data_IF_389403023986
#
_entry.id   IF_389403023986
#
_cell.length_a   1.000
_cell.length_b   1.000
_cell.length_c   1.000
_cell.angle_alpha   90.00
_cell.angle_beta   90.00
_cell.angle_gamma   90.00
#
_symmetry.space_group_name_H-M   'P 1'
#
loop_
_entity.id
_entity.type
_entity.pdbx_description
1 polymer ?
#
# COMPACT_ATOMS: atom_id res chain seq x y z
N UNK A 1 8.51 -100.84 3.71
CA UNK A 1 9.82 -100.00 4.29
C UNK A 1 10.29 -99.22 4.72
N UNK A 2 10.43 -98.85 6.14
CA UNK A 2 10.80 -97.22 6.48
C UNK A 2 12.41 -97.34 6.74
N UNK A 3 12.48 -96.04 6.00
CA UNK A 3 14.13 -95.27 6.56
C UNK A 3 13.59 -93.93 6.42
N UNK A 4 13.93 -93.10 7.62
CA UNK A 4 14.19 -91.52 7.83
C UNK A 4 15.35 -91.63 7.50
N UNK A 5 16.14 -90.43 7.35
CA UNK A 5 17.34 -89.67 7.57
C UNK A 5 17.20 -88.12 7.89
N UNK A 6 17.15 -87.74 9.30
CA UNK A 6 17.03 -86.57 9.83
C UNK A 6 18.94 -86.13 9.58
N UNK A 7 18.72 -84.59 9.04
CA UNK A 7 19.77 -83.97 9.07
C UNK A 7 19.77 -82.74 9.74
N UNK A 8 20.32 -82.20 10.99
CA UNK A 8 20.83 -81.31 12.22
C UNK A 8 20.78 -79.84 11.06
N UNK A 9 19.93 -78.57 11.60
CA UNK A 9 20.02 -77.54 11.10
C UNK A 9 21.06 -76.79 12.40
N UNK A 10 21.91 -75.80 11.43
CA UNK A 10 23.21 -75.37 12.06
C UNK A 10 22.32 -73.80 12.39
N UNK A 11 23.19 -73.46 13.27
CA UNK A 11 22.91 -71.68 13.85
C UNK A 11 23.40 -70.49 12.78
N UNK A 12 22.39 -69.86 12.25
CA UNK A 12 23.00 -68.51 11.99
C UNK A 12 23.51 -67.82 12.11
N UNK A 13 24.69 -67.66 11.98
CA UNK A 13 25.99 -66.48 12.51
C UNK A 13 25.14 -64.96 12.22
N UNK A 14 25.12 -64.14 13.42
CA UNK A 14 24.35 -63.17 13.62
C UNK A 14 25.11 -61.64 13.64
N UNK A 15 26.34 -62.19 12.50
CA UNK A 15 27.30 -61.05 12.20
C UNK A 15 27.27 -60.25 11.12
N UNK A 16 25.84 -60.56 10.47
CA UNK A 16 25.93 -59.80 8.75
C UNK A 16 24.46 -58.82 8.37
N UNK A 17 23.83 -58.79 10.23
CA UNK A 17 22.96 -57.67 9.80
C UNK A 17 23.20 -56.50 10.39
N UNK A 18 24.26 -55.49 10.03
CA UNK A 18 24.65 -54.07 10.16
C UNK A 18 25.90 -53.03 9.23
N UNK A 19 24.80 -53.18 8.14
CA UNK A 19 25.09 -51.47 8.02
C UNK A 19 23.74 -50.42 7.24
N UNK A 20 22.37 -51.15 7.00
CA UNK A 20 21.83 -50.25 6.23
C UNK A 20 21.45 -49.10 7.03
N UNK A 21 20.85 -49.19 8.14
CA UNK A 21 20.07 -48.42 8.93
C UNK A 21 20.73 -46.74 9.19
N UNK A 22 22.34 -47.40 9.70
CA UNK A 22 23.61 -45.83 9.66
C UNK A 22 23.46 -45.03 9.05
N UNK A 23 23.50 -45.38 7.92
CA UNK A 23 23.78 -44.58 5.89
C UNK A 23 22.53 -43.85 6.08
N UNK A 24 21.27 -44.67 6.29
CA UNK A 24 19.80 -43.78 6.23
C UNK A 24 19.54 -42.72 7.44
N UNK A 25 20.23 -42.89 8.23
CA UNK A 25 20.21 -41.88 9.89
C UNK A 25 21.15 -40.48 9.13
N UNK A 26 22.63 -40.57 8.86
CA UNK A 26 23.13 -39.71 8.41
C UNK A 26 23.24 -39.02 7.10
N UNK A 27 22.12 -39.71 5.95
CA UNK A 27 21.79 -38.65 5.16
C UNK A 27 20.94 -37.86 5.37
N UNK A 28 19.54 -38.46 6.28
CA UNK A 28 18.28 -37.56 6.67
C UNK A 28 19.19 -36.51 7.40
N UNK A 29 20.43 -36.57 8.00
CA UNK A 29 20.87 -35.23 9.36
C UNK A 29 21.48 -34.67 8.29
N UNK A 30 22.39 -34.71 7.30
CA UNK A 30 23.01 -34.19 6.15
C UNK A 30 22.13 -33.27 5.32
N UNK A 31 20.34 -33.63 4.96
CA UNK A 31 19.58 -33.15 4.32
C UNK A 31 19.19 -32.17 5.26
N UNK A 32 18.66 -32.60 6.50
CA UNK A 32 18.06 -31.80 7.44
C UNK A 32 19.28 -30.13 7.58
N UNK A 33 20.81 -30.53 7.32
CA UNK A 33 20.98 -29.50 7.49
C UNK A 33 21.55 -28.89 6.46
N UNK A 34 21.20 -29.34 5.70
CA UNK A 34 21.37 -28.56 4.18
C UNK A 34 19.63 -27.67 4.19
N UNK A 35 18.74 -27.96 4.77
CA UNK A 35 17.51 -27.55 4.55
C UNK A 35 17.83 -26.33 5.71
N UNK A 36 17.99 -26.83 6.56
CA UNK A 36 18.41 -25.42 7.64
C UNK A 36 19.63 -24.56 7.35
N UNK A 37 20.27 -24.63 6.67
CA UNK A 37 21.42 -23.59 6.12
C UNK A 37 20.51 -23.06 4.99
N UNK A 38 20.13 -23.58 4.48
CA UNK A 38 18.97 -23.10 2.71
C UNK A 38 18.13 -21.70 3.30
N UNK A 39 17.55 -22.43 5.01
CA UNK A 39 15.97 -21.20 5.30
C UNK A 39 17.36 -20.08 6.31
N UNK A 40 18.41 -20.56 7.10
CA UNK A 40 18.97 -19.05 7.07
C UNK A 40 19.65 -18.31 6.28
N UNK A 41 20.18 -18.52 4.99
CA UNK A 41 20.44 -17.98 3.74
C UNK A 41 18.79 -17.01 3.53
N UNK A 42 17.86 -17.22 3.42
CA UNK A 42 16.63 -16.65 2.95
C UNK A 42 16.50 -15.30 3.94
N UNK A 43 16.79 -14.70 4.85
CA UNK A 43 16.50 -13.63 5.96
C UNK A 43 17.84 -12.55 5.96
N UNK A 44 19.10 -12.42 5.23
CA UNK A 44 20.26 -11.98 5.27
C UNK A 44 20.16 -10.79 3.87
N UNK A 45 18.68 -11.02 2.94
CA UNK A 45 19.50 -10.26 1.75
C UNK A 45 17.85 -9.14 1.56
N UNK A 46 16.95 -8.39 2.59
CA UNK A 46 16.11 -7.34 2.44
C UNK A 46 16.70 -6.33 2.59
N UNK A 47 17.62 -5.69 2.89
CA UNK A 47 18.16 -4.76 3.32
C UNK A 47 18.97 -4.08 2.22
N UNK A 48 18.92 -3.10 1.71
CA UNK A 48 20.36 -2.99 0.92
C UNK A 48 21.82 -3.26 1.93
N UNK A 49 22.76 -3.47 1.36
CA UNK A 49 23.85 -3.74 2.01
C UNK A 49 24.72 -2.57 2.10
N UNK A 50 24.95 -1.66 0.84
CA UNK A 50 25.94 -0.39 0.83
C UNK A 50 24.74 1.12 1.29
N UNK A 51 25.38 1.97 1.90
CA UNK A 51 25.47 3.26 2.28
C UNK A 51 24.38 3.76 0.83
N UNK A 52 23.25 4.66 0.92
CA UNK A 52 22.31 5.57 0.02
C UNK A 52 23.38 6.33 -1.15
N UNK A 53 24.70 6.76 -0.59
CA UNK A 53 25.69 7.48 -1.32
C UNK A 53 26.88 6.42 -1.92
N UNK A 54 27.23 4.97 -1.25
CA UNK A 54 27.69 4.04 -2.04
C UNK A 54 26.84 3.26 -3.21
N UNK A 55 25.54 3.76 -3.56
CA UNK A 55 25.14 2.88 -4.68
C UNK A 55 24.22 4.27 -5.80
N UNK A 56 24.67 3.77 -7.15
CA UNK A 56 23.84 4.29 -7.77
C UNK A 56 22.58 4.90 -8.01
N UNK A 57 22.27 6.23 -8.61
CA UNK A 57 21.41 7.28 -8.05
C UNK A 57 20.70 6.80 -9.70
N UNK A 58 19.30 6.79 -9.75
CA UNK A 58 18.54 6.44 -11.56
C UNK A 58 18.50 7.36 -11.47
N UNK A 59 18.38 8.13 -13.27
CA UNK A 59 17.75 9.07 -13.95
C UNK A 59 16.78 9.83 -12.87
N UNK A 60 16.76 11.07 -12.92
CA UNK A 60 15.41 12.28 -12.43
C UNK A 60 14.28 12.28 -13.72
N UNK A 61 13.33 11.81 -13.28
CA UNK A 61 12.09 11.72 -14.61
C UNK A 61 11.75 13.18 -15.10
N UNK A 62 11.98 13.15 -16.08
CA UNK A 62 11.20 14.31 -17.16
C UNK A 62 9.68 14.39 -17.02
N UNK A 63 9.00 15.15 -16.17
CA UNK A 63 7.44 15.23 -16.30
C UNK A 63 6.78 15.84 -17.35
N UNK A 64 7.63 16.23 -18.65
CA UNK A 64 7.33 16.53 -20.02
C UNK A 64 6.62 14.84 -20.61
N UNK A 65 7.58 14.14 -20.39
CA UNK A 65 6.97 13.29 -21.30
C UNK A 65 5.68 11.74 -20.43
N UNK A 66 4.66 11.93 -21.04
CA UNK A 66 3.70 10.79 -20.55
C UNK A 66 4.11 9.46 -19.73
N UNK A 67 5.02 9.31 -20.42
CA UNK A 67 5.89 7.88 -19.89
C UNK A 67 6.01 7.99 -18.73
N UNK A 68 6.26 9.23 -17.26
CA UNK A 68 6.28 9.74 -16.44
C UNK A 68 5.42 9.76 -15.56
N UNK A 69 4.35 9.36 -16.09
CA UNK A 69 2.82 9.17 -15.25
C UNK A 69 2.51 8.15 -15.13
N UNK A 70 1.98 7.42 -14.29
CA UNK A 70 1.58 5.93 -14.14
C UNK A 70 -0.10 6.48 -14.17
N UNK A 71 -0.65 7.59 -14.44
CA UNK A 71 -2.13 8.14 -14.58
C UNK A 71 -1.88 9.65 -15.67
N UNK A 72 -2.86 10.01 -16.53
CA UNK A 72 -2.09 11.11 -16.85
C UNK A 72 -4.41 10.98 -17.87
N UNK A 73 -4.73 11.66 -17.61
CA UNK A 73 -6.43 12.27 -18.16
C UNK A 73 -6.17 12.06 -20.19
N UNK A 74 -4.69 12.43 -20.03
CA UNK A 74 -4.50 12.45 -21.66
C UNK A 74 -4.41 11.12 -22.51
N UNK A 75 -4.38 10.40 -21.52
CA UNK A 75 -3.77 9.06 -22.01
C UNK A 75 -4.65 7.85 -21.29
N UNK A 76 -4.53 6.67 -22.16
CA UNK A 76 -5.49 5.64 -21.69
C UNK A 76 -4.56 5.02 -20.49
N UNK A 77 -5.27 4.48 -19.07
CA UNK A 77 -4.42 3.92 -18.27
C UNK A 77 -5.16 3.29 -17.15
N UNK A 78 -4.88 2.29 -16.31
CA UNK A 78 -5.07 1.78 -15.56
C UNK A 78 -5.83 2.83 -13.98
N UNK A 79 -6.25 3.76 -14.44
CA UNK A 79 -7.29 4.77 -13.35
C UNK A 79 -8.98 4.80 -13.98
N UNK A 80 -8.53 4.83 -15.55
CA UNK A 80 -9.83 4.97 -16.07
C UNK A 80 -10.78 3.64 -15.78
N UNK A 81 -10.25 2.41 -15.48
CA UNK A 81 -10.85 1.13 -15.19
C UNK A 81 -12.28 1.57 -13.85
N UNK A 82 -13.16 0.58 -14.20
CA UNK A 82 -14.27 0.64 -13.56
C UNK A 82 -13.88 -0.77 -12.78
N UNK A 83 -14.62 -0.94 -12.02
CA UNK A 83 -14.55 -2.52 -11.33
C UNK A 83 -15.83 -3.43 -11.99
N UNK A 84 -15.46 -4.54 -11.68
CA UNK A 84 -16.56 -5.48 -12.40
C UNK A 84 -17.99 -5.63 -11.73
N UNK A 85 -19.08 -5.49 -11.98
CA UNK A 85 -20.23 -5.50 -11.50
C UNK A 85 -20.93 -4.46 -10.47
N UNK A 86 -20.01 -3.04 -10.33
CA UNK A 86 -20.09 -1.83 -9.86
C UNK A 86 -21.64 -1.28 -10.68
N UNK A 87 -21.38 -0.94 -11.58
CA UNK A 87 -22.35 0.20 -12.30
C UNK A 87 -21.82 1.23 -12.50
N UNK A 88 -20.54 1.94 -12.05
CA UNK A 88 -19.73 2.73 -12.05
C UNK A 88 -19.37 3.27 -13.69
N UNK A 89 -19.33 4.23 -13.93
CA UNK A 89 -18.44 5.02 -15.37
C UNK A 89 -17.20 5.83 -14.51
N UNK A 90 -16.87 6.14 -15.64
CA UNK A 90 -15.37 6.89 -16.02
C UNK A 90 -15.98 8.12 -16.39
N UNK A 91 -15.79 8.96 -15.47
CA UNK A 91 -16.53 10.57 -15.78
C UNK A 91 -14.96 11.76 -15.57
N UNK A 92 -13.65 11.57 -15.68
CA UNK A 92 -13.03 11.93 -15.92
C UNK A 92 -12.59 13.59 -17.05
N UNK A 93 -13.45 13.16 -18.25
CA UNK A 93 -13.84 13.89 -19.22
C UNK A 93 -14.57 14.97 -19.07
N UNK A 94 -15.67 14.80 -18.13
CA UNK A 94 -16.14 15.73 -17.76
C UNK A 94 -15.57 16.78 -16.40
N UNK A 95 -15.11 16.07 -15.35
CA UNK A 95 -14.71 16.30 -14.03
C UNK A 95 -14.16 17.89 -14.21
N UNK A 96 -14.49 18.54 -13.34
CA UNK A 96 -14.39 19.99 -12.61
C UNK A 96 -13.29 20.34 -11.74
N UNK A 97 -12.96 18.95 -11.04
CA UNK A 97 -11.59 19.27 -10.35
C UNK A 97 -10.41 18.25 -10.93
N UNK A 98 -8.99 18.24 -10.38
CA UNK A 98 -8.13 17.57 -10.51
C UNK A 98 -8.01 16.46 -8.70
N UNK A 99 -7.55 14.94 -9.37
CA UNK A 99 -6.88 14.47 -8.55
C UNK A 99 -5.80 14.21 -8.80
N UNK A 100 -4.27 14.87 -8.03
CA UNK A 100 -3.49 14.45 -7.41
C UNK A 100 -2.95 13.01 -6.97
N UNK A 101 -2.93 12.23 -7.35
CA UNK A 101 -2.28 10.81 -6.73
C UNK A 101 -0.95 10.55 -6.31
N UNK A 102 -0.55 10.50 -5.24
CA UNK A 102 0.61 9.90 -5.30
C UNK A 102 0.66 8.02 -4.25
N UNK A 103 1.59 7.36 -5.38
CA UNK A 103 0.92 6.09 -5.23
C UNK A 103 1.59 5.43 -4.04
N UNK A 104 1.54 4.33 -3.50
CA UNK A 104 2.51 3.72 -2.22
C UNK A 104 3.86 3.49 -3.20
N UNK A 105 5.01 2.69 -2.42
CA UNK A 105 6.00 1.91 -3.06
C UNK A 105 5.56 0.59 -3.55
N UNK A 106 5.78 0.29 -4.80
CA UNK A 106 5.41 -0.97 -5.36
C UNK A 106 6.81 -1.89 -5.06
N UNK A 107 7.95 -1.20 -4.92
CA UNK A 107 9.31 -1.65 -4.91
C UNK A 107 9.57 -2.39 -3.63
N UNK A 108 9.10 -3.63 -3.83
CA UNK A 108 9.26 -4.38 -2.37
C UNK A 108 10.28 -5.55 -2.45
N UNK A 109 10.33 -6.37 -1.37
CA UNK A 109 11.06 -7.23 -1.11
C UNK A 109 11.92 -8.40 -2.70
N UNK A 110 12.80 -7.89 -3.29
CA UNK A 110 13.25 -8.24 -3.74
C UNK A 110 14.70 -8.71 -3.76
N UNK A 111 15.24 -10.37 -3.75
CA UNK A 111 16.69 -10.49 -3.18
C UNK A 111 17.40 -10.03 -3.96
N UNK A 112 18.41 -9.80 -3.23
CA UNK A 112 19.85 -8.70 -3.69
C UNK A 112 19.43 -8.08 -4.30
N UNK A 113 18.38 -6.92 -3.95
CA UNK A 113 18.47 -5.56 -3.98
C UNK A 113 19.32 -4.70 -3.34
N UNK A 114 20.25 -4.27 -4.10
CA UNK A 114 21.42 -3.12 -3.49
C UNK A 114 21.41 -1.95 -3.69
N UNK A 115 19.59 -1.05 -3.92
CA UNK A 115 19.83 -0.10 -4.20
C UNK A 115 18.74 0.73 -3.44
N UNK A 116 18.39 1.73 -3.53
CA UNK A 116 17.72 2.92 -2.14
C UNK A 116 16.36 3.14 -2.99
N UNK A 117 16.76 3.44 -4.30
CA UNK A 117 15.42 3.70 -5.07
C UNK A 117 15.61 2.80 -5.77
N UNK A 118 14.00 2.72 -6.80
CA UNK A 118 13.47 2.26 -7.79
C UNK A 118 14.26 3.50 -9.16
N UNK A 119 14.59 2.70 -10.50
CA UNK A 119 14.75 2.84 -11.76
C UNK A 119 13.32 3.23 -12.11
N UNK A 120 13.19 4.45 -13.48
CA UNK A 120 11.68 4.26 -13.43
C UNK A 120 11.96 3.87 -14.91
N UNK A 121 12.97 2.87 -15.72
CA UNK A 121 13.03 2.48 -16.70
C UNK A 121 12.48 0.82 -16.24
N UNK A 122 12.67 0.71 -15.10
CA UNK A 122 11.95 -0.95 -14.76
C UNK A 122 10.52 -1.21 -14.88
N UNK A 123 10.22 -1.54 -16.14
CA UNK A 123 9.31 -1.61 -16.66
C UNK A 123 8.50 -2.96 -15.81
N UNK A 124 8.65 -4.06 -15.25
CA UNK A 124 7.94 -4.81 -14.61
C UNK A 124 7.54 -3.79 -13.11
N UNK A 125 8.40 -3.21 -13.06
CA UNK A 125 8.28 -2.74 -11.43
C UNK A 125 7.20 -1.80 -11.88
N UNK A 126 7.16 -0.96 -12.94
CA UNK A 126 6.40 0.17 -13.49
C UNK A 126 4.48 -0.73 -13.79
N UNK A 127 4.80 -1.50 -14.21
CA UNK A 127 3.33 -2.70 -14.46
C UNK A 127 2.85 -2.96 -13.26
N UNK A 128 3.52 -3.46 -12.22
CA UNK A 128 3.22 -3.99 -10.54
C UNK A 128 2.49 -2.33 -9.91
N UNK A 129 2.97 -1.20 -10.18
CA UNK A 129 2.23 -0.37 -10.13
C UNK A 129 0.93 -0.23 -10.52
N UNK A 130 1.36 -0.21 -11.63
CA UNK A 130 -0.15 0.12 -12.80
C UNK A 130 -1.42 -0.72 -12.23
N UNK A 131 -1.08 -2.32 -12.47
CA UNK A 131 -2.12 -3.45 -12.16
C UNK A 131 -2.38 -3.12 -10.38
N UNK A 132 -1.68 -2.55 -9.43
CA UNK A 132 -1.91 -2.59 -8.53
C UNK A 132 -2.36 -1.51 -7.93
N UNK A 133 -1.79 -0.40 -7.49
CA UNK A 133 -2.16 0.98 -6.94
C UNK A 133 -3.01 2.09 -7.83
N UNK A 134 -2.38 1.89 -9.07
CA UNK A 134 -3.37 2.83 -9.85
C UNK A 134 -4.87 2.05 -9.99
N UNK A 135 -4.78 1.04 -10.49
CA UNK A 135 -6.00 0.28 -10.87
C UNK A 135 -6.39 0.17 -9.71
N UNK A 136 -6.41 -0.28 -8.56
CA UNK A 136 -7.70 -0.86 -7.53
C UNK A 136 -7.34 0.90 -6.19
N UNK A 137 -6.46 1.95 -6.28
CA UNK A 137 -6.56 2.90 -5.50
C UNK A 137 -6.95 4.04 -6.49
N UNK A 138 -6.02 4.62 -7.45
CA UNK A 138 -6.54 6.12 -8.26
C UNK A 138 -7.72 5.59 -9.00
N UNK A 139 -8.05 5.04 -9.26
CA UNK A 139 -9.32 4.46 -10.06
C UNK A 139 -10.66 4.62 -9.03
N UNK A 140 -10.30 4.70 -7.63
CA UNK A 140 -11.61 5.28 -6.86
C UNK A 140 -12.02 6.42 -7.39
N UNK A 141 -11.32 7.73 -8.24
CA UNK A 141 -11.51 9.09 -8.12
C UNK A 141 -11.91 9.38 -9.86
N UNK A 142 -11.95 8.13 -10.56
CA UNK A 142 -12.31 8.59 -11.89
C UNK A 142 -13.58 9.18 -12.54
N UNK A 143 -14.67 9.07 -11.44
CA UNK A 143 -15.86 9.62 -11.84
C UNK A 143 -16.09 10.98 -11.11
N UNK A 144 -14.33 11.49 -9.98
CA UNK A 144 -14.79 12.48 -9.09
C UNK A 144 -14.07 13.71 -10.12
N UNK A 145 -12.97 13.68 -10.37
CA UNK A 145 -11.31 14.15 -11.17
C UNK A 145 -11.28 13.95 -12.33
N UNK A 146 -10.12 14.38 -13.09
CA UNK A 146 -9.09 14.31 -14.11
C UNK A 146 -7.88 13.85 -12.86
N UNK A 147 -7.97 12.79 -12.87
CA UNK A 147 -6.36 11.75 -12.33
C UNK A 147 -4.63 11.92 -12.54
N UNK A 148 -3.86 12.29 -12.10
CA UNK A 148 -3.01 12.64 -12.43
C UNK A 148 -2.01 11.73 -11.22
N UNK A 149 -1.11 10.63 -11.52
CA UNK A 149 -0.42 9.88 -10.73
C UNK A 149 1.11 10.01 -11.54
N UNK A 150 1.96 10.89 -10.83
CA UNK A 150 2.99 10.62 -11.24
C UNK A 150 4.02 9.43 -11.25
N UNK A 151 5.09 8.87 -12.05
CA UNK A 151 5.94 7.70 -11.44
C UNK A 151 7.38 8.24 -10.71
N UNK A 152 7.76 8.02 -9.96
CA UNK A 152 8.67 9.03 -9.34
C UNK A 152 9.67 7.84 -8.59
N UNK A 153 11.06 8.09 -8.35
CA UNK A 153 11.94 7.08 -7.61
C UNK A 153 11.60 6.75 -6.59
N UNK A 154 10.67 5.88 -6.35
CA UNK A 154 9.94 5.44 -5.04
C UNK A 154 11.51 4.36 -4.46
N UNK A 155 11.14 4.97 -3.03
CA UNK A 155 12.17 4.25 -2.14
C UNK A 155 11.83 3.02 -1.68
N UNK A 156 12.95 2.15 -2.15
CA UNK A 156 12.82 0.68 -1.75
C UNK A 156 11.88 0.27 -0.02
N UNK A 157 11.24 -0.37 -0.26
CA UNK A 157 10.61 -1.03 0.83
C UNK A 157 11.49 -0.97 2.16
N UNK A 158 12.42 -1.73 1.54
CA UNK A 158 13.17 -2.02 3.50
C UNK A 158 13.89 -0.97 3.75
N UNK A 159 13.55 -0.12 3.57
CA UNK A 159 14.02 1.69 4.41
C UNK A 159 13.11 1.15 5.72
N UNK A 160 11.88 0.72 5.61
CA UNK A 160 11.15 0.70 6.93
C UNK A 160 11.59 -0.36 8.02
N UNK A 161 12.22 -1.32 7.44
CA UNK A 161 13.25 -2.37 8.07
C UNK A 161 14.69 -2.53 8.38
N UNK A 162 15.32 -1.11 7.83
CA UNK A 162 16.86 -0.62 8.02
C UNK A 162 17.26 0.00 9.30
N UNK A 163 18.13 -0.37 9.88
CA UNK A 163 18.73 1.17 10.79
C UNK A 163 19.21 1.61 10.49
N UNK A 164 19.93 1.88 8.69
CA UNK A 164 20.37 2.83 8.78
C UNK A 164 19.33 3.84 7.84
N UNK A 165 19.32 5.15 8.97
CA UNK A 165 18.14 5.97 9.25
C UNK A 165 18.56 7.30 8.47
N UNK A 166 19.73 7.07 8.01
CA UNK A 166 20.68 8.48 7.30
C UNK A 166 20.33 7.70 5.71
N UNK A 167 20.26 6.94 5.45
CA UNK A 167 20.18 6.27 3.85
C UNK A 167 18.68 6.23 3.86
N UNK A 168 18.01 6.11 4.74
CA UNK A 168 16.70 5.86 4.65
C UNK A 168 15.98 7.25 4.53
N UNK A 169 16.30 8.06 5.37
CA UNK A 169 15.96 9.90 4.73
C UNK A 169 16.37 10.18 3.71
N UNK A 170 17.64 9.85 3.10
CA UNK A 170 18.11 10.28 1.73
C UNK A 170 17.59 9.98 0.76
N UNK A 171 16.77 8.09 0.64
CA UNK A 171 15.97 7.41 -0.06
C UNK A 171 14.61 8.22 -0.18
N UNK A 172 14.19 8.65 0.75
CA UNK A 172 12.62 9.59 0.71
C UNK A 172 12.67 10.93 0.68
N UNK A 173 14.23 11.35 1.02
CA UNK A 173 14.50 12.57 -0.07
C UNK A 173 14.07 12.78 -1.64
N UNK A 174 15.28 11.78 -1.97
CA UNK A 174 15.15 12.11 -3.41
C UNK A 174 14.03 10.95 -4.01
N UNK A 175 12.63 10.25 -3.56
CA UNK A 175 11.50 10.26 -3.57
C UNK A 175 10.88 11.74 -3.86
N UNK A 176 10.94 12.26 -2.86
CA UNK A 176 10.24 13.40 -2.36
C UNK A 176 10.45 14.44 -3.72
N UNK A 177 11.60 14.79 -4.12
CA UNK A 177 11.90 15.22 -5.26
C UNK A 177 11.30 15.43 -6.60
N UNK A 178 11.06 14.39 -6.79
CA UNK A 178 10.44 13.52 -7.87
C UNK A 178 8.57 13.87 -7.77
N UNK A 179 8.42 13.51 -6.49
CA UNK A 179 6.74 14.24 -6.29
C UNK A 179 6.81 15.28 -6.53
N UNK A 180 7.99 15.88 -6.31
CA UNK A 180 7.27 17.63 -5.54
C UNK A 180 7.90 18.18 -7.68
N UNK A 181 8.42 18.03 -8.01
CA UNK A 181 8.61 18.44 -9.37
C UNK A 181 7.86 17.61 -10.50
N UNK A 182 7.20 16.84 -10.04
CA UNK A 182 6.03 16.06 -10.74
C UNK A 182 4.70 17.08 -10.69
N UNK A 183 4.40 17.85 -9.24
CA UNK A 183 3.33 18.23 -8.43
C UNK A 183 3.79 19.70 -9.58
N UNK A 184 4.75 20.49 -9.44
CA UNK A 184 5.09 21.65 -10.19
C UNK A 184 4.82 21.78 -11.07
N UNK A 185 5.26 20.85 -12.17
CA UNK A 185 4.83 20.44 -13.82
C UNK A 185 3.79 20.39 -14.10
N UNK A 186 2.82 19.59 -13.02
CA UNK A 186 1.32 19.73 -13.08
C UNK A 186 0.43 21.23 -13.00
N UNK A 187 0.98 21.57 -11.87
CA UNK A 187 -0.10 23.07 -11.40
C UNK A 187 0.32 23.86 -12.69
N UNK A 188 1.84 24.08 -13.76
CA UNK A 188 2.10 25.07 -14.47
C UNK A 188 1.28 25.05 -15.62
N UNK A 189 1.43 22.90 -15.73
CA UNK A 189 0.98 22.67 -17.14
C UNK A 189 -0.69 22.53 -17.35
N UNK A 190 -1.00 22.01 -16.34
CA UNK A 190 -2.49 21.21 -16.55
C UNK A 190 -3.24 21.44 -15.87
N UNK A 191 -3.11 21.95 -14.15
CA UNK A 191 -3.93 22.84 -13.47
C UNK A 191 -5.31 23.62 -13.82
N UNK A 192 -4.77 24.79 -14.46
CA UNK A 192 -5.18 25.78 -15.11
C UNK A 192 -6.39 26.20 -13.86
N UNK A 193 -5.80 26.47 -13.06
CA UNK A 193 -6.43 27.11 -11.79
C UNK A 193 -7.88 25.97 -11.08
N UNK A 194 -8.33 24.76 -11.48
CA UNK A 194 -9.20 23.75 -11.35
C UNK A 194 -8.97 23.21 -9.48
N UNK A 195 -9.62 23.26 -8.56
CA UNK A 195 -9.76 22.68 -7.34
C UNK A 195 -8.87 21.29 -7.10
N UNK A 196 -8.45 21.19 -5.78
CA UNK A 196 -7.47 19.50 -6.17
C UNK A 196 -8.09 19.08 -5.28
N UNK A 197 -7.82 17.67 -5.09
CA UNK A 197 -7.89 16.39 -4.38
C UNK A 197 -6.72 15.90 -4.36
N UNK A 198 -5.79 16.12 -3.02
CA UNK A 198 -4.79 14.82 -2.87
C UNK A 198 -5.27 14.24 -2.36
N UNK A 199 -4.52 12.84 -2.85
CA UNK A 199 -4.61 11.24 -2.72
C UNK A 199 -3.57 10.37 -2.86
N UNK A 200 -3.74 9.54 -1.80
CA UNK A 200 -2.05 9.32 -1.84
C UNK A 200 -2.06 8.03 -0.30
N UNK A 201 -1.14 6.68 -0.62
CA UNK A 201 -1.03 5.80 -0.04
C UNK A 201 -0.08 5.48 0.89
N UNK A 202 0.51 5.28 1.59
CA UNK A 202 1.50 4.28 2.12
C UNK A 202 3.00 5.56 2.26
N UNK A 203 3.58 5.24 1.57
CA UNK A 203 5.33 6.17 1.32
C UNK A 203 4.75 6.73 0.36
N UNK A 204 3.84 7.19 -0.61
CA UNK A 204 2.89 8.21 -1.26
C UNK A 204 2.21 9.09 0.45
N UNK A 205 1.83 8.58 0.60
CA UNK A 205 1.10 9.46 2.09
C UNK A 205 2.07 10.49 2.91
N UNK A 206 3.62 9.64 3.09
CA UNK A 206 4.65 10.22 3.72
C UNK A 206 4.62 11.79 2.78
N UNK A 207 4.60 11.70 1.45
CA UNK A 207 5.59 12.99 0.31
C UNK A 207 4.10 13.55 0.02
N UNK A 208 2.68 12.96 0.30
CA UNK A 208 1.58 14.22 -0.01
C UNK A 208 1.38 15.25 1.86
N UNK A 209 2.09 14.42 2.42
CA UNK A 209 1.74 15.10 3.70
C UNK A 209 3.10 16.38 3.49
N UNK A 210 3.97 16.03 3.17
CA UNK A 210 4.62 17.33 2.53
C UNK A 210 4.23 18.74 1.67
N UNK A 211 3.90 17.64 0.64
CA UNK A 211 3.12 18.49 -0.65
C UNK A 211 1.99 19.62 -0.23
N UNK A 212 1.63 19.41 1.06
CA UNK A 212 0.56 19.77 2.13
C UNK A 212 1.38 21.26 2.45
N UNK A 213 2.30 20.40 3.55
CA UNK A 213 3.07 21.85 3.96
C UNK A 213 3.49 22.40 2.88
N UNK A 214 4.33 22.15 2.41
CA UNK A 214 5.40 22.91 1.21
C UNK A 214 4.80 24.02 0.26
N UNK A 215 3.29 23.36 -0.43
CA UNK A 215 2.49 24.31 -1.45
C UNK A 215 0.60 24.38 -0.94
N UNK A 216 0.53 24.51 0.05
CA UNK A 216 -0.98 24.68 0.81
C UNK A 216 -1.24 25.58 1.95
N UNK A 217 0.07 24.82 3.16
CA UNK A 217 -0.11 25.81 3.70
C UNK A 217 0.47 27.05 4.18
N UNK A 218 -0.82 28.34 5.12
CA UNK A 218 -0.10 29.70 4.38
C UNK A 218 -0.29 30.25 3.44
N UNK A 219 -0.67 29.04 1.61
CA UNK A 219 -0.26 30.36 0.48
C UNK A 219 -2.07 30.08 -0.17
N UNK A 220 -1.76 30.63 -1.28
CA UNK A 220 -3.08 30.78 -2.42
C UNK A 220 -3.68 29.28 -2.63
N UNK A 221 -3.12 28.24 -2.73
CA UNK A 221 -3.20 27.39 -2.94
C UNK A 221 -4.18 26.33 -2.21
N UNK A 222 -3.68 26.98 -0.85
CA UNK A 222 -5.25 25.95 0.23
C UNK A 222 -6.43 26.21 -0.27
N UNK A 223 -7.09 27.51 -0.96
CA UNK A 223 -8.23 27.84 -1.04
C UNK A 223 -9.03 27.52 -2.31
N UNK A 224 -7.98 26.11 -3.41
CA UNK A 224 -8.39 25.29 -4.11
C UNK A 224 -7.93 23.76 -3.45
N UNK A 225 -7.87 23.48 -2.27
CA UNK A 225 -7.63 22.44 -1.85
C UNK A 225 -9.11 21.54 -1.37
N UNK A 226 -9.72 20.49 -1.89
CA UNK A 226 -10.70 20.16 -1.64
C UNK A 226 -10.94 19.09 -0.75
N UNK A 227 -10.19 18.37 -0.55
CA UNK A 227 -9.69 17.23 0.34
C UNK A 227 -8.58 16.76 0.16
N UNK A 228 -8.08 16.54 1.39
CA UNK A 228 -6.52 15.43 1.31
C UNK A 228 -6.52 13.93 1.62
N UNK A 229 -6.57 13.10 0.94
CA UNK A 229 -6.84 11.20 1.70
C UNK A 229 -5.56 10.75 1.67
N UNK A 230 -4.77 11.22 2.96
CA UNK A 230 -3.27 10.53 3.14
C UNK A 230 -3.18 8.98 4.13
N UNK A 231 -3.61 8.37 3.10
CA UNK A 231 -3.79 7.12 3.84
C UNK A 231 -2.88 6.00 4.29
N UNK A 232 -2.48 5.13 5.47
CA UNK A 232 -1.85 4.33 5.64
C UNK A 232 -0.53 4.24 6.15
N UNK A 233 -0.46 5.81 6.88
CA UNK A 233 0.95 5.91 7.38
C UNK A 233 0.25 6.73 8.79
N UNK A 234 0.94 7.01 9.65
CA UNK A 234 0.81 7.68 10.87
C UNK A 234 0.99 9.37 10.85
N UNK A 235 -0.18 9.64 10.53
CA UNK A 235 0.03 11.32 10.39
C UNK A 235 -0.45 12.03 11.13
N UNK A 236 0.28 13.07 12.15
CA UNK A 236 0.05 13.99 13.05
C UNK A 236 -1.50 14.98 12.86
N UNK A 237 -2.24 14.68 13.71
CA UNK A 237 -3.38 15.58 13.83
C UNK A 237 -2.82 16.86 13.37
N UNK A 238 -1.69 17.62 13.67
CA UNK A 238 -0.97 18.82 13.76
C UNK A 238 0.15 19.29 12.46
N UNK A 239 -0.22 17.85 11.31
CA UNK A 239 0.39 18.03 10.73
C UNK A 239 0.72 19.55 9.88
N UNK A 240 -0.24 19.99 9.57
CA UNK A 240 -0.06 21.48 9.06
C UNK A 240 -1.26 22.29 10.27
N UNK A 241 -0.82 24.03 10.37
CA UNK A 241 -1.55 24.63 10.97
C UNK A 241 -3.04 25.00 10.95
N UNK A 242 -3.13 25.41 9.36
CA UNK A 242 -3.97 25.65 8.64
C UNK A 242 -5.28 24.76 8.05
N UNK A 243 -4.40 23.61 7.88
CA UNK A 243 -5.42 22.72 7.08
C UNK A 243 -5.71 21.40 8.33
N UNK A 244 -6.80 21.32 8.59
CA UNK A 244 -6.83 20.56 10.01
C UNK A 244 -7.43 19.02 9.31
N UNK A 245 -7.33 17.73 10.04
CA UNK A 245 -8.17 16.54 10.03
C UNK A 245 -9.34 16.89 9.99
N UNK A 246 -10.25 16.45 8.81
CA UNK A 246 -11.78 16.53 8.72
C UNK A 246 -12.35 15.96 9.94
N UNK A 247 -13.22 16.81 10.25
CA UNK A 247 -13.82 16.18 11.20
C UNK A 247 -15.46 15.59 11.21
N UNK A 248 -15.66 16.01 10.29
CA UNK A 248 -17.06 15.94 9.05
C UNK A 248 -17.36 15.63 8.01
N UNK A 249 -18.16 14.48 7.56
CA UNK A 249 -18.17 14.22 5.92
C UNK A 249 -18.36 16.10 5.54
N UNK A 250 -18.86 16.83 5.80
CA UNK A 250 -19.58 18.14 5.09
C UNK A 250 -18.25 18.92 5.08
N UNK A 251 -16.94 19.08 5.75
CA UNK A 251 -15.90 19.92 5.47
C UNK A 251 -15.07 19.67 4.36
N UNK A 252 -14.91 20.81 3.89
CA UNK A 252 -13.64 20.32 3.27
C UNK A 252 -12.71 21.58 3.24
N UNK A 253 -11.44 21.61 2.28
CA UNK A 253 -9.91 21.99 2.71
C UNK A 253 -9.38 21.29 4.25
N UNK A 254 -9.85 20.18 4.24
CA UNK A 254 -9.20 19.41 5.51
C UNK A 254 -8.39 18.22 5.40
N UNK A 255 -8.01 17.68 5.48
CA UNK A 255 -7.70 15.95 5.51
C UNK A 255 -8.04 14.68 6.34
N UNK A 256 -8.35 13.96 5.37
CA UNK A 256 -8.76 12.48 5.80
C UNK A 256 -7.30 11.37 5.71
N UNK A 257 -7.23 10.42 7.62
CA UNK A 257 -5.94 9.86 7.38
C UNK A 257 -6.76 8.79 8.36
N UNK A 258 -5.96 7.18 7.74
CA UNK A 258 -6.05 6.30 9.05
C UNK A 258 -5.36 5.18 8.79
N UNK A 259 -5.56 4.03 9.32
CA UNK A 259 -4.34 2.80 9.29
C UNK A 259 -5.34 1.56 9.82
N UNK A 260 -4.88 0.75 8.50
CA UNK A 260 -6.69 -0.48 9.28
C UNK A 260 -5.98 -1.71 9.57
N UNK A 261 -6.35 -2.04 10.98
CA UNK A 261 -5.92 -2.82 11.66
C UNK A 261 -7.04 -3.71 12.07
N UNK A 262 -7.30 -5.18 12.24
CA UNK A 262 -8.04 -6.17 12.97
C UNK A 262 -8.43 -5.78 14.26
N UNK A 263 -9.69 -5.39 14.34
CA UNK A 263 -10.02 -5.36 15.48
C UNK A 263 -9.38 -6.51 17.23
N UNK A 264 -9.09 -5.50 17.83
CA UNK A 264 -8.49 -6.53 19.05
C UNK A 264 -6.58 -6.25 18.86
N UNK A 265 -6.32 -6.22 17.68
CA UNK A 265 -4.74 -6.09 17.40
C UNK A 265 -4.04 -4.64 17.77
N UNK A 266 -3.13 -5.05 18.84
CA UNK A 266 -2.43 -3.27 18.90
C UNK A 266 -0.85 -3.80 18.51
N UNK A 267 -0.64 -2.74 17.41
CA UNK A 267 0.87 -2.94 16.25
C UNK A 267 1.75 -1.93 17.24
N UNK A 268 2.59 -2.88 18.19
CA UNK A 268 3.65 -2.91 19.31
C UNK A 268 4.76 -1.81 18.66
N UNK A 269 4.87 -2.12 16.78
CA UNK A 269 5.68 -0.93 16.32
C UNK A 269 5.66 0.12 16.04
N UNK A 270 4.32 0.49 15.94
CA UNK A 270 3.78 1.93 14.92
C UNK A 270 2.52 2.27 16.47
N UNK A 271 2.81 2.27 17.95
CA UNK A 271 2.52 3.27 18.41
C UNK A 271 3.08 4.65 18.37
N UNK A 272 2.34 5.78 17.92
CA UNK A 272 2.29 6.99 18.06
C UNK A 272 1.10 7.54 18.35
N UNK A 273 1.88 8.56 18.93
CA UNK A 273 0.83 9.52 19.74
C UNK A 273 0.33 10.54 18.81
N UNK A 274 -0.74 11.22 19.12
CA UNK A 274 -1.29 12.37 18.41
C UNK A 274 -1.78 11.95 16.52
N UNK A 275 -1.93 10.57 16.83
CA UNK A 275 -2.41 10.58 15.00
C UNK A 275 -3.69 10.78 14.44
N UNK A 276 -3.74 11.44 13.51
CA UNK A 276 -5.13 11.56 12.73
C UNK A 276 -6.02 10.38 12.35
N UNK A 277 -7.05 9.99 12.82
CA UNK A 277 -7.61 8.90 11.88
C UNK A 277 -9.37 9.20 11.77
N UNK A 278 -9.70 9.02 10.66
CA UNK A 278 -10.89 9.60 9.82
C UNK A 278 -11.49 8.15 10.13
N UNK A 279 -12.70 7.69 9.91
CA UNK A 279 -13.24 6.73 10.19
C UNK A 279 -13.95 6.78 8.67
N UNK A 280 -13.18 5.88 7.54
CA UNK A 280 -14.17 5.77 6.67
C UNK A 280 -15.34 5.32 5.71
N UNK A 281 -16.42 4.67 7.37
CA UNK A 281 -17.18 4.51 6.99
C UNK A 281 -18.60 6.32 7.34
N UNK A 282 -17.92 6.63 8.30
CA UNK A 282 -18.47 7.72 8.63
C UNK A 282 -18.02 8.96 7.92
N UNK A 283 -16.89 8.96 7.63
CA UNK A 283 -15.60 10.05 7.12
C UNK A 283 -15.82 11.63 8.54
N UNK A 284 -15.66 10.65 9.81
CA UNK A 284 -15.97 11.62 10.92
C UNK A 284 -14.88 11.07 12.00
N UNK A 285 -14.34 11.66 12.99
CA UNK A 285 -13.34 11.70 13.86
C UNK A 285 -14.41 10.66 15.52
N UNK A 286 -14.84 11.13 15.02
CA UNK A 286 -16.02 10.01 15.96
C UNK A 286 -15.89 8.67 16.11
N UNK A 287 -15.52 8.44 18.01
CA UNK A 287 -14.81 7.11 18.44
C UNK A 287 -15.73 6.07 18.63
N UNK A 288 -16.92 6.28 18.40
CA UNK A 288 -18.01 5.02 18.31
C UNK A 288 -17.70 3.92 17.38
N UNK A 289 -17.83 2.71 17.11
CA UNK A 289 -18.53 1.69 16.35
C UNK A 289 -19.62 2.17 15.19
N UNK A 290 -19.07 2.07 14.30
CA UNK A 290 -19.64 2.17 13.16
C UNK A 290 -20.25 0.98 12.30
N UNK A 291 -21.41 0.73 12.12
CA UNK A 291 -22.14 0.02 11.68
C UNK A 291 -21.65 -0.81 9.97
N UNK A 292 -21.50 -2.05 10.29
CA UNK A 292 -21.50 -2.00 8.82
C UNK A 292 -22.44 -1.76 7.79
N UNK A 293 -23.64 -1.70 8.17
CA UNK A 293 -25.01 -0.82 7.22
C UNK A 293 -24.65 0.31 6.28
N UNK A 294 -23.01 0.96 6.90
CA UNK A 294 -22.53 2.09 6.17
C UNK A 294 -21.62 1.71 5.48
N UNK A 295 -20.75 0.49 5.61
CA UNK A 295 -20.22 -0.15 4.65
C UNK A 295 -20.54 -0.62 2.67
N UNK A 296 -20.56 0.27 1.98
CA UNK A 296 -20.93 0.69 0.44
C UNK A 296 -19.95 -0.70 -0.62
N UNK A 297 -19.06 -1.16 0.11
CA UNK A 297 -18.69 -2.22 -0.35
C UNK A 297 -17.08 -2.03 -0.57
N UNK A 298 -16.05 -2.84 -1.01
CA UNK A 298 -14.76 -2.81 -1.36
C UNK A 298 -14.44 -3.34 -3.13
N UNK A 299 -13.29 -2.86 -2.73
CA UNK A 299 -12.44 -3.96 -4.32
C UNK A 299 -11.38 -4.31 -4.41
N UNK A 300 -11.36 -5.54 -4.68
CA UNK A 300 -10.42 -6.71 -3.70
C UNK A 300 -9.86 -7.53 -5.21
N UNK A 301 -10.00 -8.84 -5.00
CA UNK A 301 -8.95 -9.63 -6.00
C UNK A 301 -10.11 -9.66 -7.45
N UNK A 302 -9.48 -9.60 -8.43
CA UNK A 302 -10.62 -9.28 -9.81
C UNK A 302 -10.62 -8.29 -10.06
N UNK A 303 -10.27 -7.14 -9.20
CA UNK A 303 -11.20 -5.66 -9.43
C UNK A 303 -12.52 -6.21 -9.67
N UNK A 304 -13.15 -6.46 -8.74
CA UNK A 304 -14.34 -6.74 -8.55
C UNK A 304 -15.30 -6.05 -7.30
N UNK A 305 -16.50 -5.65 -7.60
CA UNK A 305 -17.03 -4.82 -6.57
C UNK A 305 -17.41 -6.37 -4.92
N UNK A 306 -16.97 -6.39 -3.94
CA UNK A 306 -17.40 -6.66 -2.79
C UNK A 306 -18.62 -6.47 -2.36
N UNK A 307 -19.11 -7.84 -1.34
CA UNK A 307 -20.22 -7.07 -0.92
C UNK A 307 -20.53 -5.77 -0.11
N UNK A 308 -21.08 -5.37 0.04
CA UNK A 308 -21.93 -4.33 1.21
C UNK A 308 -22.33 -4.67 2.63
N UNK A 309 -22.25 -3.60 3.54
CA UNK A 309 -22.32 -4.05 5.10
C UNK A 309 -21.62 -5.28 4.96
N UNK A 310 -19.97 -5.11 5.10
CA UNK A 310 -18.71 -6.18 5.13
C UNK A 310 -18.22 -5.88 6.56
N UNK A 311 -18.18 -4.21 6.84
CA UNK A 311 -17.16 -3.98 7.37
C UNK A 311 -18.16 -3.39 8.49
N UNK A 312 -17.31 -3.54 9.88
CA UNK A 312 -17.37 -2.68 10.95
C UNK A 312 -15.87 -1.76 10.99
N UNK A 313 -16.18 -0.47 11.34
CA UNK A 313 -14.89 0.33 11.77
C UNK A 313 -15.12 1.41 12.92
N UNK A 314 -14.10 0.98 14.10
CA UNK A 314 -13.97 1.56 15.19
C UNK A 314 -12.61 2.36 14.87
N UNK A 315 -12.31 3.50 15.75
CA UNK A 315 -11.45 4.54 15.92
C UNK A 315 -11.11 4.05 17.76
N UNK A 316 -9.64 3.65 17.30
CA UNK A 316 -9.07 2.84 18.49
C UNK A 316 -7.36 2.93 18.62
N UNK A 317 -7.34 4.23 20.06
CA UNK A 317 -5.82 4.16 20.14
C UNK A 317 -5.06 5.06 19.02
N UNK A 318 -5.77 5.83 18.16
CA UNK A 318 -5.13 6.66 16.92
C UNK A 318 -4.40 5.28 15.54
N UNK A 319 -5.60 4.21 15.91
CA UNK A 319 -5.44 3.56 14.33
C UNK A 319 -6.97 3.20 14.29
N UNK A 320 -7.41 2.97 13.19
CA UNK A 320 -8.54 2.25 12.19
C UNK A 320 -8.70 0.65 12.47
N UNK A 321 -9.61 -0.06 13.89
CA UNK A 321 -9.66 -1.49 13.99
C UNK A 321 -11.13 -1.78 12.87
N UNK A 322 -10.82 -2.52 12.25
CA UNK A 322 -12.04 -3.51 11.67
C UNK A 322 -12.69 -4.33 11.67
N UNK A 323 -13.76 -5.01 11.50
CA UNK A 323 -13.84 -6.49 11.64
C UNK A 323 -13.38 -7.14 10.10
N UNK A 324 -12.85 -8.92 10.65
CA UNK A 324 -12.47 -9.23 9.64
C UNK A 324 -13.24 -9.05 8.61
N UNK A 325 -12.67 -8.51 7.21
CA UNK A 325 -13.79 -8.59 5.79
C UNK A 325 -13.82 -9.86 5.45
N UNK A 326 -15.14 -10.25 4.83
CA UNK A 326 -15.54 -11.35 4.60
C UNK A 326 -15.20 -11.51 2.81
N UNK A 327 -14.40 -11.99 2.50
CA UNK A 327 -14.70 -12.06 0.60
C UNK A 327 -14.18 -14.12 0.20
N UNK A 328 -14.78 -14.50 -0.61
CA UNK A 328 -13.44 -15.39 -1.35
C UNK A 328 -12.48 -15.78 -0.80
N UNK A 329 -11.89 -16.64 0.21
CA UNK A 329 -10.69 -16.98 0.47
C UNK A 329 -10.45 -16.42 2.00
N UNK A 330 -11.21 -15.48 2.05
CA UNK A 330 -10.65 -14.68 3.66
C UNK A 330 -10.34 -15.41 4.79
N UNK A 331 -10.78 -16.36 4.78
CA UNK A 331 -10.20 -17.64 6.30
C UNK A 331 -8.62 -17.46 5.93
N UNK A 332 -8.20 -17.27 4.85
CA UNK A 332 -6.88 -18.22 4.76
C UNK A 332 -6.24 -16.46 5.10
N UNK A 333 -6.88 -15.70 4.76
CA UNK A 333 -6.33 -14.02 5.42
C UNK A 333 -6.03 -13.99 6.67
N UNK A 334 -4.92 -14.30 7.45
CA UNK A 334 -4.31 -14.01 9.15
C UNK A 334 -4.11 -12.93 9.24
N UNK A 335 -3.36 -12.19 8.43
CA UNK A 335 -2.44 -10.86 8.68
C UNK A 335 -3.57 -10.12 9.62
N UNK A 336 -3.08 -9.42 10.63
CA UNK A 336 -3.68 -8.62 11.31
C UNK A 336 -3.95 -7.19 11.28
N UNK A 337 -3.18 -6.66 10.16
CA UNK A 337 -2.50 -5.26 9.70
C UNK A 337 -3.42 -5.70 7.72
N UNK A 338 -4.36 -4.82 8.04
CA UNK A 338 -4.78 -4.62 7.10
C UNK A 338 -4.55 -3.17 5.39
N UNK A 339 -3.11 -3.14 6.00
CA UNK A 339 -2.41 -1.54 4.97
C UNK A 339 -2.68 -2.15 3.76
N UNK A 340 -2.36 -3.02 2.75
CA UNK A 340 -2.60 -3.14 1.52
C UNK A 340 -4.25 -2.78 1.02
N UNK A 341 -5.07 -3.21 1.97
CA UNK A 341 -6.40 -2.83 2.20
C UNK A 341 -7.29 -1.64 2.27
N UNK A 342 -6.19 -0.49 2.75
CA UNK A 342 -6.56 0.73 3.21
C UNK A 342 -7.07 1.88 2.64
N UNK A 343 -7.55 1.65 1.44
CA UNK A 343 -8.22 2.13 -0.05
C UNK A 343 -9.26 1.23 -0.47
N UNK A 344 -9.05 -0.10 -0.44
CA UNK A 344 -9.47 -0.89 -0.95
C UNK A 344 -10.45 -1.50 -0.65
N UNK A 345 -10.88 -1.69 1.43
CA UNK A 345 -12.04 -1.97 2.08
C UNK A 345 -12.81 -1.11 1.56
N UNK A 346 -12.51 0.24 1.39
CA UNK A 346 -13.26 1.39 1.54
C UNK A 346 -13.71 2.12 0.00
N UNK A 347 -13.61 1.51 -1.03
CA UNK A 347 -13.64 2.35 -2.19
C UNK A 347 -14.69 2.99 -2.26
N UNK A 348 -15.99 2.57 -2.54
CA UNK A 348 -17.15 2.74 -2.45
C UNK A 348 -17.70 4.09 -1.86
N UNK A 349 -17.30 3.96 -0.48
CA UNK A 349 -16.69 5.00 0.57
C UNK A 349 -16.52 6.24 0.29
N UNK A 350 -14.70 6.03 -0.59
CA UNK A 350 -14.22 7.11 -0.60
C UNK A 350 -14.37 7.72 -1.27
N UNK A 351 -15.15 6.99 -2.54
CA UNK A 351 -15.48 7.21 -3.78
C UNK A 351 -16.51 8.67 -3.51
N UNK A 352 -17.82 8.11 -2.76
CA UNK A 352 -18.96 8.80 -2.62
C UNK A 352 -18.30 9.84 -1.38
N UNK A 353 -17.54 10.09 -0.57
CA UNK A 353 -17.18 11.02 -0.32
C UNK A 353 -16.49 11.66 -0.94
N UNK A 354 -15.66 11.74 -1.84
CA UNK A 354 -14.92 12.59 -2.68
C UNK A 354 -15.99 13.45 -3.56
N UNK A 355 -16.91 13.00 -4.19
CA UNK A 355 -18.54 13.55 -4.54
C UNK A 355 -18.91 14.19 -3.67
N UNK A 356 -19.18 13.99 -2.94
CA UNK A 356 -20.15 14.95 -1.70
C UNK A 356 -19.11 16.08 -1.22
N UNK A 357 -17.76 15.82 -1.35
CA UNK A 357 -16.87 17.51 -0.65
C UNK A 357 -16.63 18.03 -1.79
N UNK A 358 -16.68 17.45 -3.37
CA UNK A 358 -16.62 18.49 -5.06
C UNK A 358 -17.68 19.00 -4.77
N UNK A 359 -19.25 18.56 -4.48
CA UNK A 359 -20.49 18.90 -4.67
C UNK A 359 -20.79 19.91 -3.27
N UNK A 360 -20.05 19.98 -2.17
CA UNK A 360 -19.65 21.00 -0.96
C UNK A 360 -18.73 22.04 -1.41
N UNK A 361 -17.51 22.01 -2.16
CA UNK A 361 -16.63 22.92 -2.34
C UNK A 361 -17.10 24.19 -3.21
N UNK A 362 -18.33 23.51 -4.06
CA UNK A 362 -18.82 24.53 -5.26
C UNK A 362 -20.03 25.62 -4.76
N UNK A 363 -20.47 25.19 -3.56
CA UNK A 363 -21.52 25.41 -2.67
C UNK A 363 -21.09 26.63 -1.73
N UNK A 364 -19.49 26.90 -1.56
CA UNK A 364 -18.44 28.04 -1.14
C UNK A 364 -18.46 29.13 -1.50
#
# INVERSE_FOLDING_TARGET
MTVKITTPISPKDPSVYRPFFAKKRYFLSILAFFLAFLLFNSCASRIPTSTFSGTPRPAAPDYSDFKNWAAHPDKHDNADSIPMNSGLKDGQSTAEVDVFFVHPTTFTLKKGVNVWNADLADAPLNQKTDNGSILFQASIFNDVGRIFAPRYRQAYYGIYLSRDTASNRQALALAYEDVKASFEHYLKNWNNGRPIIIAAHSQGAQHAGRLLKEFFEGKPLRNRLVVAYIVGMPIPKNLCKDIKVCDKPEETGCFCAWRTFKTGYEPVKFKHDNIAVVNPLSMSTDLGLVSAEKHQGGVLIGFKKQSEKNITAEIHNDILWISKPKFRGSILYRTPNYHIGDFNLFYFNVREDAKRRVGLFWKQ
#
